data_IF_829979709418
#
_entry.id   IF_829979709418
#
_cell.length_a   1.000
_cell.length_b   1.000
_cell.length_c   1.000
_cell.angle_alpha   90.00
_cell.angle_beta   90.00
_cell.angle_gamma   90.00
#
_symmetry.space_group_name_H-M   'P 1'
#
loop_
_entity.id
_entity.type
_entity.pdbx_description
1 polymer ?
#
# COMPACT_ATOMS: atom_id res chain seq x y z
N UNK A 1 -57.09 -53.68 21.82
CA UNK A 1 -55.70 -53.30 22.55
C UNK A 1 -54.62 -53.19 21.79
N UNK A 2 -54.18 -51.91 21.16
CA UNK A 2 -53.11 -51.74 20.93
C UNK A 2 -51.87 -51.69 21.18
N UNK A 3 -50.72 -52.26 21.30
CA UNK A 3 -49.49 -52.11 21.86
C UNK A 3 -48.05 -50.89 21.28
N UNK A 4 -47.92 -50.03 21.94
CA UNK A 4 -47.26 -48.86 21.98
C UNK A 4 -45.96 -49.38 21.03
N UNK A 5 -44.88 -49.39 20.35
CA UNK A 5 -43.85 -49.87 20.23
C UNK A 5 -43.08 -48.37 20.53
N UNK A 6 -42.42 -48.05 21.40
CA UNK A 6 -41.56 -46.80 21.65
C UNK A 6 -39.89 -46.86 21.07
N UNK A 7 -40.26 -46.16 20.16
CA UNK A 7 -38.84 -45.82 19.36
C UNK A 7 -38.04 -44.76 20.24
N UNK A 8 -36.49 -45.80 20.63
CA UNK A 8 -35.62 -44.63 20.83
C UNK A 8 -34.36 -44.01 19.73
N UNK A 9 -34.81 -43.39 19.57
CA UNK A 9 -33.75 -42.26 18.82
C UNK A 9 -32.94 -42.03 19.34
N UNK A 10 -31.83 -42.82 19.11
CA UNK A 10 -30.46 -42.19 20.05
C UNK A 10 -29.27 -41.24 18.80
N UNK A 11 -29.04 -40.09 19.30
CA UNK A 11 -28.47 -38.84 19.18
C UNK A 11 -27.36 -39.40 19.30
N UNK A 12 -26.59 -39.47 18.19
CA UNK A 12 -24.89 -39.38 18.05
C UNK A 12 -24.92 -37.86 18.05
N UNK A 13 -24.13 -37.53 19.29
CA UNK A 13 -23.39 -36.72 19.20
C UNK A 13 -21.64 -36.76 18.96
N UNK A 14 -21.90 -36.67 17.14
CA UNK A 14 -20.27 -36.40 16.92
C UNK A 14 -19.69 -35.01 17.60
N UNK A 15 -18.75 -35.72 18.29
CA UNK A 15 -17.30 -34.48 19.18
C UNK A 15 -16.64 -34.15 17.87
N UNK A 16 -16.91 -33.31 17.36
CA UNK A 16 -15.53 -32.67 16.36
C UNK A 16 -14.50 -32.27 17.35
N UNK A 17 -13.49 -33.25 17.15
CA UNK A 17 -11.97 -33.47 17.79
C UNK A 17 -11.55 -31.25 17.45
N UNK A 18 -10.92 -31.03 18.16
CA UNK A 18 -10.49 -30.02 18.00
C UNK A 18 -8.97 -29.57 17.31
N UNK A 19 -8.77 -30.37 16.18
CA UNK A 19 -7.56 -30.71 15.35
C UNK A 19 -7.57 -30.86 13.90
N UNK A 20 -8.73 -30.41 13.39
CA UNK A 20 -8.55 -30.95 11.98
C UNK A 20 -8.82 -29.36 11.68
N UNK A 21 -8.68 -28.29 11.28
CA UNK A 21 -8.37 -27.24 10.78
C UNK A 21 -6.90 -27.18 9.87
N UNK A 22 -7.28 -28.17 8.62
CA UNK A 22 -6.47 -28.28 8.11
C UNK A 22 -5.74 -27.08 7.14
N UNK A 23 -4.61 -26.40 7.63
CA UNK A 23 -4.35 -25.59 6.95
C UNK A 23 -4.27 -26.05 5.30
N UNK A 24 -4.13 -24.91 4.50
CA UNK A 24 -4.03 -25.29 2.96
C UNK A 24 -2.31 -25.57 2.91
N UNK A 25 -2.51 -26.79 2.39
CA UNK A 25 -1.10 -27.26 1.91
C UNK A 25 -0.63 -26.05 0.49
N UNK A 26 0.91 -25.80 1.37
CA UNK A 26 1.77 -25.27 0.18
C UNK A 26 2.08 -23.69 0.82
N UNK A 27 2.40 -23.10 1.58
CA UNK A 27 2.54 -22.03 2.02
C UNK A 27 3.42 -22.21 3.20
N UNK A 28 4.83 -23.01 2.68
CA UNK A 28 5.55 -22.13 3.90
C UNK A 28 5.98 -20.97 4.05
N UNK A 29 5.89 -20.75 5.62
CA UNK A 29 6.06 -19.49 5.72
C UNK A 29 7.70 -18.90 5.33
N UNK A 30 7.57 -18.25 4.64
CA UNK A 30 9.62 -17.94 4.17
C UNK A 30 9.33 -17.07 5.88
N UNK A 31 10.95 -17.65 5.83
CA UNK A 31 11.80 -16.82 7.16
C UNK A 31 11.94 -15.42 6.93
N UNK A 32 10.75 -15.01 7.33
CA UNK A 32 11.26 -13.13 7.57
C UNK A 32 11.81 -12.79 8.29
N UNK A 33 12.96 -12.27 7.71
CA UNK A 33 14.39 -11.48 8.51
C UNK A 33 13.73 -10.11 8.96
N UNK A 34 14.29 -9.98 10.38
CA UNK A 34 13.51 -8.96 10.84
C UNK A 34 14.58 -7.43 9.92
N UNK A 35 13.68 -6.20 9.80
CA UNK A 35 14.47 -5.36 9.41
C UNK A 35 15.79 -4.77 10.12
N UNK A 36 16.54 -4.67 9.45
CA UNK A 36 17.96 -3.85 10.17
C UNK A 36 18.16 -2.47 10.35
N UNK A 37 18.70 -2.05 10.98
CA UNK A 37 19.13 -0.20 11.00
C UNK A 37 19.44 0.25 9.44
N UNK A 38 19.84 -0.66 8.92
CA UNK A 38 20.20 -0.08 7.39
C UNK A 38 18.80 -0.12 6.53
N UNK A 39 18.26 -1.14 6.89
CA UNK A 39 16.74 -1.66 5.87
C UNK A 39 15.66 -0.13 6.23
N UNK A 40 16.01 0.12 7.68
CA UNK A 40 14.90 1.14 8.18
C UNK A 40 15.50 2.46 7.76
N UNK A 41 16.66 2.78 7.67
CA UNK A 41 17.24 3.66 7.04
C UNK A 41 16.74 3.62 5.25
N UNK A 42 17.10 3.37 4.64
CA UNK A 42 16.63 3.08 3.00
C UNK A 42 14.99 3.49 3.41
N UNK A 43 13.98 2.32 3.85
CA UNK A 43 13.31 2.68 3.72
C UNK A 43 12.25 4.59 4.14
N UNK A 44 12.88 5.13 5.45
CA UNK A 44 12.85 6.50 5.49
C UNK A 44 13.57 7.34 3.99
N UNK A 45 14.62 7.37 3.76
CA UNK A 45 14.90 7.64 2.35
C UNK A 45 13.94 7.79 1.21
N UNK A 46 13.30 6.28 0.77
CA UNK A 46 12.21 6.17 -0.29
C UNK A 46 11.19 6.67 0.11
N UNK A 47 10.48 6.99 1.26
CA UNK A 47 9.31 8.26 1.70
C UNK A 47 10.05 9.11 1.87
N UNK A 48 10.92 9.62 1.85
CA UNK A 48 11.31 10.95 2.03
C UNK A 48 12.19 11.35 -0.42
N UNK A 49 12.42 10.53 -0.38
CA UNK A 49 12.59 10.64 -1.94
C UNK A 49 10.88 10.48 -2.59
N UNK A 50 9.99 9.79 -2.21
CA UNK A 50 8.85 10.33 -2.80
C UNK A 50 8.26 11.84 -2.90
N UNK A 51 8.02 12.21 -1.69
CA UNK A 51 7.84 13.66 -1.41
C UNK A 51 9.01 14.48 -2.18
N UNK A 52 10.13 14.69 -2.16
CA UNK A 52 11.25 15.13 -3.18
C UNK A 52 10.84 15.15 -4.23
N UNK A 53 10.73 14.04 -5.21
CA UNK A 53 10.42 13.62 -6.36
C UNK A 53 9.08 14.58 -6.98
N UNK A 54 7.85 14.88 -6.07
CA UNK A 54 7.11 15.90 -6.42
C UNK A 54 7.47 16.85 -6.87
N UNK A 55 8.20 17.94 -6.01
CA UNK A 55 9.20 19.20 -6.16
C UNK A 55 9.74 19.42 -6.85
N UNK A 56 10.48 18.48 -7.78
CA UNK A 56 11.44 18.29 -9.04
C UNK A 56 10.93 19.46 -9.66
N UNK A 57 11.36 20.72 -10.10
CA UNK A 57 10.89 21.33 -11.16
C UNK A 57 10.25 21.22 -13.10
N UNK A 58 11.91 20.63 -13.39
CA UNK A 58 11.73 19.93 -14.49
C UNK A 58 10.66 18.92 -14.64
N UNK A 59 9.09 18.67 -15.63
CA UNK A 59 8.33 18.02 -15.77
C UNK A 59 9.30 16.55 -16.31
N UNK A 60 10.09 16.62 -16.79
CA UNK A 60 10.28 14.97 -17.17
C UNK A 60 11.20 14.61 -15.98
N UNK A 61 11.87 15.26 -15.58
CA UNK A 61 12.78 14.34 -14.16
C UNK A 61 12.01 14.62 -13.22
N UNK A 62 11.09 14.73 -13.30
CA UNK A 62 10.34 15.01 -11.92
C UNK A 62 9.50 13.80 -12.17
N UNK A 63 8.80 12.98 -13.52
CA UNK A 63 8.40 12.25 -14.14
C UNK A 63 9.18 10.59 -13.85
N UNK A 64 10.53 10.74 -14.46
CA UNK A 64 11.82 9.87 -14.18
C UNK A 64 11.80 9.58 -12.79
N UNK A 65 12.14 10.82 -11.54
CA UNK A 65 12.26 10.61 -9.91
C UNK A 65 11.42 9.96 -9.66
N UNK A 66 9.65 9.86 -9.84
CA UNK A 66 8.94 9.45 -9.51
C UNK A 66 8.71 8.04 -9.63
N UNK A 67 8.94 7.43 -11.07
CA UNK A 67 8.69 5.90 -11.80
C UNK A 67 9.74 5.21 -11.22
N UNK A 68 11.17 5.76 -11.07
CA UNK A 68 11.91 5.39 -10.14
C UNK A 68 11.53 4.66 -9.20
N UNK A 69 11.07 4.93 -7.78
CA UNK A 69 10.78 4.94 -6.84
C UNK A 69 9.73 3.44 -6.58
N UNK A 70 8.56 3.38 -7.73
CA UNK A 70 7.55 2.00 -7.88
C UNK A 70 8.23 1.16 -8.41
N UNK A 71 7.76 -0.11 -7.97
CA UNK A 71 7.59 -1.41 -8.66
C UNK A 71 6.85 -1.67 -9.71
N UNK A 72 7.47 -2.48 -10.77
CA UNK A 72 6.72 -2.28 -12.29
C UNK A 72 5.05 -2.84 -11.87
N UNK A 73 5.26 -3.72 -10.90
CA UNK A 73 3.76 -4.27 -10.87
C UNK A 73 2.93 -3.58 -9.53
N UNK A 74 3.23 -2.19 -9.32
CA UNK A 74 2.73 -1.63 -8.36
C UNK A 74 1.46 -1.02 -8.48
N UNK A 75 0.42 -1.44 -6.91
CA UNK A 75 -1.07 -0.67 -7.16
C UNK A 75 -1.42 0.62 -6.17
N UNK A 76 -1.77 1.07 -6.41
CA UNK A 76 -1.78 2.42 -5.96
C UNK A 76 -3.62 2.53 -6.00
N UNK A 77 -3.95 2.73 -4.35
CA UNK A 77 -5.36 3.34 -3.97
C UNK A 77 -5.24 4.86 -3.96
N UNK A 78 -5.61 5.31 -5.34
CA UNK A 78 -6.37 7.12 -4.64
C UNK A 78 -7.07 7.14 -3.78
N UNK A 79 -7.26 8.25 -2.99
CA UNK A 79 -8.35 8.54 -2.23
C UNK A 79 -9.46 8.72 -3.02
N UNK A 80 -10.71 8.96 -2.15
CA UNK A 80 -12.12 9.06 -2.50
C UNK A 80 -12.68 8.44 -3.06
N UNK A 81 -12.59 7.55 -3.41
CA UNK A 81 -13.01 5.61 -3.64
C UNK A 81 -12.82 5.90 -5.74
N UNK A 82 -11.77 6.35 -5.85
CA UNK A 82 -10.99 5.93 -7.06
C UNK A 82 -10.54 4.61 -7.21
N UNK A 83 -11.04 3.92 -8.36
CA UNK A 83 -10.79 2.67 -8.91
C UNK A 83 -9.08 2.36 -8.24
N UNK A 84 -8.77 1.59 -8.38
CA UNK A 84 -7.31 1.00 -7.45
C UNK A 84 -6.50 1.08 -9.59
N UNK A 85 -5.06 1.84 -9.66
CA UNK A 85 -4.35 1.88 -10.79
C UNK A 85 -3.00 0.78 -10.30
N UNK A 86 -3.15 -0.41 -11.67
CA UNK A 86 -2.85 -1.34 -11.22
C UNK A 86 -1.44 -1.33 -12.71
N UNK A 87 -0.20 -1.55 -12.39
CA UNK A 87 0.80 -1.47 -12.80
C UNK A 87 1.32 0.06 -13.31
N UNK A 88 3.13 0.42 -13.09
CA UNK A 88 3.75 1.13 -13.41
C UNK A 88 3.46 2.41 -14.53
N UNK A 89 2.57 1.90 -15.72
CA UNK A 89 2.50 2.54 -16.85
C UNK A 89 1.26 3.01 -16.67
N UNK A 90 0.54 2.56 -15.94
CA UNK A 90 -1.35 3.10 -15.65
C UNK A 90 -0.78 4.00 -14.57
N UNK A 91 -0.29 3.96 -13.47
CA UNK A 91 0.23 4.85 -12.60
C UNK A 91 0.95 6.28 -13.35
N UNK A 92 1.72 6.37 -14.45
CA UNK A 92 2.48 7.51 -15.46
C UNK A 92 1.40 8.23 -15.76
N UNK A 93 0.63 7.27 -16.67
CA UNK A 93 -0.51 7.98 -17.43
C UNK A 93 -1.72 8.40 -16.48
N UNK A 94 -1.96 8.06 -15.33
CA UNK A 94 -2.96 8.55 -14.19
C UNK A 94 -2.11 10.15 -13.79
N UNK A 95 -0.71 10.33 -13.56
CA UNK A 95 -0.37 11.80 -13.06
C UNK A 95 -0.02 12.65 -13.94
N UNK A 96 0.90 11.89 -15.16
CA UNK A 96 1.40 12.46 -16.06
C UNK A 96 1.05 12.34 -17.44
N UNK A 97 -0.88 12.76 -17.92
CA UNK A 97 -1.29 12.43 -18.90
C UNK A 97 -1.00 13.63 -19.83
N UNK A 98 -1.35 12.67 -20.94
CA UNK A 98 -0.44 14.09 -21.94
C UNK A 98 -1.54 15.44 -22.51
N UNK A 99 -2.94 14.77 -22.29
CA UNK A 99 -3.53 15.93 -22.51
C UNK A 99 -4.04 16.43 -20.50
N UNK A 100 -3.74 16.38 -19.98
CA UNK A 100 -3.52 17.73 -18.10
C UNK A 100 -2.76 17.68 -18.20
N UNK A 101 -2.10 19.12 -18.08
CA UNK A 101 -1.51 19.96 -16.88
C UNK A 101 -1.57 19.09 -15.74
N UNK A 102 -0.07 18.08 -15.76
CA UNK A 102 0.58 17.50 -14.52
C UNK A 102 0.13 18.52 -13.43
N UNK A 103 -0.70 17.94 -11.91
CA UNK A 103 -0.85 18.31 -10.88
C UNK A 103 0.16 19.61 -10.48
N UNK A 104 0.79 20.58 -10.13
CA UNK A 104 1.92 21.37 -10.14
C UNK A 104 1.25 21.60 -8.63
N UNK A 105 2.22 20.54 -8.20
CA UNK A 105 2.52 20.37 -6.53
C UNK A 105 3.40 21.65 -5.87
N UNK A 106 2.47 21.75 -5.48
CA UNK A 106 3.46 23.39 -4.36
C UNK A 106 4.19 23.39 -3.43
N UNK A 107 3.57 22.00 -2.45
CA UNK A 107 4.00 21.55 -1.32
C UNK A 107 3.72 20.28 -1.06
N UNK A 108 4.79 18.98 -0.44
CA UNK A 108 4.04 18.28 -0.12
C UNK A 108 5.20 17.68 0.59
N UNK A 109 4.79 17.00 2.28
CA UNK A 109 5.33 16.76 3.14
C UNK A 109 4.89 15.37 4.03
N UNK A 110 5.96 14.56 4.33
CA UNK A 110 5.34 13.21 4.79
C UNK A 110 6.60 13.08 6.08
N UNK A 111 5.50 12.99 6.96
CA UNK A 111 5.92 12.71 8.63
C UNK A 111 5.72 11.42 8.86
N UNK A 112 6.64 10.03 8.51
CA UNK A 112 6.83 8.91 8.88
C UNK A 112 6.58 8.66 10.50
N UNK A 113 5.61 8.11 10.57
CA UNK A 113 5.47 7.57 12.05
C UNK A 113 5.94 6.20 12.56
N UNK A 114 5.57 4.79 11.48
CA UNK A 114 6.51 3.49 11.77
C UNK A 114 6.80 3.20 10.25
N UNK A 115 7.77 2.04 10.38
CA UNK A 115 8.22 1.53 9.49
C UNK A 115 8.13 0.14 10.21
N UNK A 116 7.47 -1.06 9.69
CA UNK A 116 7.50 -2.30 9.74
C UNK A 116 7.17 -3.70 9.15
N UNK A 117 7.71 -4.52 9.20
CA UNK A 117 7.41 -5.53 8.60
C UNK A 117 8.85 -6.30 8.45
N UNK A 118 9.12 -7.39 7.44
CA UNK A 118 10.58 -7.77 7.32
C UNK A 118 11.44 -7.36 6.17
N UNK A 119 12.28 -8.44 5.96
CA UNK A 119 13.53 -7.83 4.76
C UNK A 119 12.76 -7.92 3.27
N UNK A 120 11.82 -8.95 3.18
CA UNK A 120 10.71 -9.06 2.11
C UNK A 120 9.69 -8.25 1.74
N UNK A 121 9.30 -8.04 3.10
CA UNK A 121 7.94 -6.62 2.38
C UNK A 121 8.18 -5.86 3.70
N UNK A 122 7.86 -4.68 4.02
CA UNK A 122 7.55 -3.63 4.88
C UNK A 122 6.82 -2.67 4.56
N UNK A 123 6.01 -1.94 5.59
CA UNK A 123 5.17 -0.97 5.91
C UNK A 123 5.81 0.14 6.37
N UNK A 124 5.32 1.12 5.73
CA UNK A 124 5.79 2.87 6.03
C UNK A 124 4.58 3.43 6.36
N UNK A 125 3.86 3.89 7.34
CA UNK A 125 2.45 4.32 7.55
C UNK A 125 3.09 5.80 8.12
N UNK A 126 2.43 7.12 7.80
CA UNK A 126 2.61 8.54 7.87
C UNK A 126 1.39 9.13 8.09
N UNK A 127 1.47 10.44 8.40
CA UNK A 127 0.81 11.86 7.83
C UNK A 127 1.35 12.61 6.72
N UNK A 128 0.58 13.04 5.91
CA UNK A 128 0.59 13.66 4.47
C UNK A 128 0.57 14.99 4.33
N UNK A 129 0.72 15.74 3.90
CA UNK A 129 0.34 17.47 3.64
C UNK A 129 0.90 17.67 2.53
N UNK A 130 -0.32 17.72 1.72
CA UNK A 130 -0.09 18.40 0.48
C UNK A 130 -0.65 19.55 0.36
N UNK A 131 0.08 20.58 -0.92
CA UNK A 131 -1.15 21.88 -1.83
C UNK A 131 -0.01 21.31 -3.32
N UNK A 132 -1.43 21.55 -4.01
CA UNK A 132 -1.08 21.16 -5.80
C UNK A 132 -2.50 22.32 -6.27
N UNK A 133 -1.85 22.75 -7.47
CA UNK A 133 -2.93 23.20 -8.50
C UNK A 133 -3.52 22.16 -9.35
N UNK A 134 -4.62 22.31 -9.35
CA UNK A 134 -5.54 21.43 -10.35
C UNK A 134 -6.62 21.95 -11.21
N UNK A 135 -6.73 21.85 -12.61
CA UNK A 135 -7.55 23.08 -13.40
C UNK A 135 -7.59 24.70 -12.39
N UNK A 136 -6.43 25.06 -12.71
CA UNK A 136 -6.05 26.68 -11.73
C UNK A 136 -6.73 26.96 -10.33
N UNK A 137 -7.43 25.68 -10.24
CA UNK A 137 -8.14 25.79 -8.34
C UNK A 137 -6.60 25.39 -7.56
N UNK A 138 -5.93 26.13 -6.37
CA UNK A 138 -5.58 25.59 -5.26
C UNK A 138 -6.20 24.63 -4.25
N UNK A 139 -5.35 23.70 -4.19
CA UNK A 139 -6.17 22.55 -3.26
C UNK A 139 -5.10 21.84 -2.38
N UNK A 140 -5.36 22.16 -1.34
CA UNK A 140 -4.66 21.52 -0.04
C UNK A 140 -5.61 20.76 0.58
N UNK A 141 -4.35 19.54 0.73
CA UNK A 141 -5.07 18.15 1.89
C UNK A 141 -3.97 17.53 2.83
N UNK A 142 -4.41 16.84 3.84
CA UNK A 142 -3.94 16.62 4.65
C UNK A 142 -4.50 14.86 5.17
N UNK A 143 -3.78 14.12 5.98
CA UNK A 143 -4.71 12.70 5.84
C UNK A 143 -3.34 11.94 6.17
N UNK A 144 -3.48 10.63 6.23
CA UNK A 144 -2.47 9.82 6.70
C UNK A 144 -2.25 8.54 5.16
N UNK A 145 -1.27 8.01 4.66
CA UNK A 145 -0.86 7.08 3.92
C UNK A 145 -0.37 5.74 4.67
N UNK A 146 -0.44 5.17 3.47
CA UNK A 146 0.15 3.47 4.11
C UNK A 146 1.27 3.41 2.55
N UNK A 147 2.43 2.92 2.92
CA UNK A 147 3.00 2.30 1.90
C UNK A 147 3.55 1.12 2.35
N UNK A 148 3.58 -0.08 1.20
CA UNK A 148 4.13 -0.91 1.10
C UNK A 148 4.96 -1.23 0.28
N UNK A 149 6.59 -1.92 0.68
CA UNK A 149 7.53 -1.50 0.18
C UNK A 149 8.49 -3.01 0.10
N UNK A 150 8.84 -3.33 -1.16
CA UNK A 150 9.55 -4.70 -1.61
C UNK A 150 11.22 -4.48 -2.23
N UNK A 151 11.86 -5.14 -1.66
CA UNK A 151 13.25 -4.95 -2.77
C UNK A 151 12.88 -5.72 -4.06
N UNK A 152 14.01 -4.49 -4.64
CA UNK A 152 13.76 -5.29 -6.45
C UNK A 152 14.97 -6.61 -6.23
N UNK A 153 15.28 -6.56 -7.61
CA UNK A 153 16.23 -7.87 -8.17
C UNK A 153 17.62 -7.28 -7.53
N UNK A 154 17.94 -5.90 -7.22
CA UNK A 154 18.99 -5.37 -6.66
C UNK A 154 18.81 -5.15 -5.63
N UNK A 155 18.61 -5.28 -4.55
CA UNK A 155 18.01 -5.31 -3.19
C UNK A 155 17.60 -3.57 -3.03
N UNK A 156 17.20 -2.98 -4.24
CA UNK A 156 16.74 -1.62 -3.72
C UNK A 156 15.31 -1.36 -3.39
N UNK A 157 15.00 -0.89 -2.41
CA UNK A 157 13.18 -0.99 -2.21
C UNK A 157 12.65 -0.39 -2.78
N UNK A 158 11.61 -0.80 -3.28
CA UNK A 158 10.32 -0.06 -4.24
C UNK A 158 9.22 0.36 -3.70
N UNK A 159 8.25 1.08 -3.72
CA UNK A 159 6.68 0.97 -3.11
C UNK A 159 6.55 0.12 -4.25
N UNK A 160 5.66 -1.04 -3.46
CA UNK A 160 4.61 -2.13 -4.43
C UNK A 160 3.39 -1.68 -3.84
N UNK A 161 2.69 -1.27 -2.97
CA UNK A 161 1.59 -0.28 -2.58
C UNK A 161 1.71 0.56 -1.87
N UNK A 162 0.18 1.64 -2.39
CA UNK A 162 0.24 2.87 -1.96
C UNK A 162 -0.97 3.22 -1.91
N UNK A 163 -1.55 3.63 -0.55
CA UNK A 163 -2.93 4.47 -0.15
C UNK A 163 -2.55 5.94 0.78
N UNK A 164 -3.41 6.39 0.14
CA UNK A 164 -4.09 7.66 1.07
C UNK A 164 -5.72 7.85 1.43
N UNK A 165 -5.58 8.56 2.36
CA UNK A 165 -7.18 9.18 2.83
C UNK A 165 -6.87 10.76 2.68
N UNK A 166 -7.07 11.27 2.37
CA UNK A 166 -7.11 12.81 2.45
C UNK A 166 -8.60 13.56 2.83
N UNK A 167 -8.28 14.75 3.41
CA UNK A 167 -9.59 15.95 3.43
C UNK A 167 -8.94 16.99 3.19
N UNK A 168 -9.67 18.13 3.37
CA UNK A 168 -9.00 19.40 3.57
C UNK A 168 -8.77 19.51 4.92
N UNK A 169 -8.03 20.50 5.02
CA UNK A 169 -7.67 21.00 6.80
C UNK A 169 -8.40 22.07 6.97
N UNK A 170 -8.49 21.42 8.40
CA UNK A 170 -9.65 22.42 9.86
C UNK A 170 -9.01 23.50 9.03
#
# INVERSE_FOLDING_TARGET
MPRFALLLMAMMLGACSPGDCAQPEGIEPRPAGSLTSGDRAALRALDKAYAKAWLVPDAAAREQALMALFAEDVVVYPGQGTSPIDGKRRLRAFWFAEEGQPAAVEFIEHDTLAIEGSIALAAITGHSRIAFFSRGTRVAQEGHYIIHARPDDQGYWKIERMMWNARAPE
#
